data_IF_361868194867
#
_entry.id   IF_361868194867
#
_cell.length_a   1.000
_cell.length_b   1.000
_cell.length_c   1.000
_cell.angle_alpha   90.00
_cell.angle_beta   90.00
_cell.angle_gamma   90.00
#
_symmetry.space_group_name_H-M   'P 1'
#
loop_
_entity.id
_entity.type
_entity.pdbx_description
1 polymer ?
#
# COMPACT_ATOMS: atom_id res chain seq x y z
N UNK A 1 -72.52 -45.03 4.94
CA UNK A 1 -72.26 -44.51 6.11
C UNK A 1 -70.93 -43.30 5.89
N UNK A 2 -71.05 -42.43 6.48
CA UNK A 2 -70.50 -41.12 6.47
C UNK A 2 -68.95 -41.23 7.73
N UNK A 3 -68.20 -41.05 7.45
CA UNK A 3 -66.88 -41.27 8.34
C UNK A 3 -66.73 -39.92 9.28
N UNK A 4 -66.09 -39.98 10.22
CA UNK A 4 -66.09 -38.42 10.62
C UNK A 4 -65.06 -37.61 10.00
N UNK A 5 -64.83 -37.68 8.91
CA UNK A 5 -63.54 -37.46 8.00
C UNK A 5 -64.09 -37.03 6.60
N UNK A 6 -65.57 -37.32 6.12
CA UNK A 6 -66.20 -36.85 4.82
C UNK A 6 -66.18 -37.68 4.14
N UNK A 7 -65.64 -39.13 4.33
CA UNK A 7 -65.44 -40.46 3.12
C UNK A 7 -66.69 -40.57 3.04
N UNK A 8 -67.56 -41.01 1.79
CA UNK A 8 -68.97 -41.57 1.59
C UNK A 8 -68.96 -42.31 0.67
N UNK A 9 -68.17 -44.01 0.67
CA UNK A 9 -68.91 -44.64 -0.18
C UNK A 9 -69.43 -46.34 0.28
N UNK A 10 -70.50 -46.31 0.25
CA UNK A 10 -71.46 -47.47 0.29
C UNK A 10 -72.01 -47.77 -0.70
N UNK A 11 -71.93 -49.00 -1.07
CA UNK A 11 -73.37 -49.69 -2.08
C UNK A 11 -73.69 -50.45 -1.29
N UNK A 12 -75.27 -50.55 -1.18
CA UNK A 12 -76.00 -51.79 -0.59
C UNK A 12 -76.54 -52.39 -1.95
N UNK A 13 -76.07 -53.50 -1.75
CA UNK A 13 -76.95 -54.56 -2.83
C UNK A 13 -77.66 -55.95 -2.04
N UNK A 14 -78.76 -55.84 -2.30
CA UNK A 14 -79.67 -57.09 -1.93
C UNK A 14 -79.64 -57.88 -2.49
N UNK A 15 -78.87 -59.17 -2.36
CA UNK A 15 -79.08 -60.68 -2.98
C UNK A 15 -79.70 -61.51 -2.67
N UNK A 16 -80.67 -62.38 -3.22
CA UNK A 16 -81.28 -63.14 -2.66
C UNK A 16 -81.27 -64.23 -3.53
N UNK A 17 -80.69 -65.51 -2.67
CA UNK A 17 -80.27 -66.94 -3.25
C UNK A 17 -81.39 -67.34 -3.33
N UNK A 18 -81.57 -68.94 -4.13
CA UNK A 18 -82.06 -69.83 -4.12
C UNK A 18 -81.89 -70.53 -3.13
N UNK A 19 -81.37 -70.72 -2.21
CA UNK A 19 -81.44 -71.26 -0.40
C UNK A 19 -82.21 -71.18 0.47
N UNK A 20 -82.68 -70.04 0.10
CA UNK A 20 -83.72 -68.73 1.05
C UNK A 20 -82.93 -67.86 1.75
N UNK A 21 -81.52 -67.65 1.83
CA UNK A 21 -81.30 -66.24 2.12
C UNK A 21 -81.16 -65.53 1.91
N UNK A 22 -81.72 -64.56 2.90
CA UNK A 22 -81.46 -63.10 2.21
C UNK A 22 -80.17 -61.70 3.00
N UNK A 23 -79.50 -61.47 2.06
CA UNK A 23 -78.17 -60.90 2.67
C UNK A 23 -78.68 -59.25 2.60
N UNK A 24 -77.78 -58.56 3.47
CA UNK A 24 -77.56 -57.03 3.43
C UNK A 24 -76.34 -57.18 3.52
N UNK A 25 -75.74 -56.36 1.68
CA UNK A 25 -73.65 -56.13 2.27
C UNK A 25 -73.74 -54.63 2.64
N UNK A 26 -72.68 -54.36 3.20
CA UNK A 26 -72.22 -52.74 2.96
C UNK A 26 -70.96 -53.32 2.53
N UNK A 27 -70.39 -52.34 2.07
CA UNK A 27 -68.76 -51.95 1.49
C UNK A 27 -68.47 -50.71 1.66
N UNK A 28 -67.29 -50.57 2.04
CA UNK A 28 -66.45 -49.55 1.86
C UNK A 28 -65.01 -49.74 1.09
N UNK A 29 -64.70 -49.28 0.16
CA UNK A 29 -63.79 -48.62 -0.51
C UNK A 29 -62.25 -48.35 0.22
N UNK A 30 -61.61 -48.65 0.05
CA UNK A 30 -60.19 -47.83 0.23
C UNK A 30 -60.04 -46.50 0.22
N UNK A 31 -59.61 -45.80 1.39
CA UNK A 31 -59.31 -44.30 0.63
C UNK A 31 -58.31 -44.21 -0.35
N UNK A 32 -57.73 -44.56 -0.61
CA UNK A 32 -56.66 -44.50 -1.87
C UNK A 32 -56.56 -45.51 -2.68
N UNK A 33 -56.26 -45.75 -4.11
CA UNK A 33 -55.62 -46.45 -4.81
C UNK A 33 -54.83 -47.73 -4.37
N UNK A 34 -54.80 -48.71 -3.81
CA UNK A 34 -53.59 -49.91 -3.64
C UNK A 34 -53.71 -49.75 -1.50
N UNK A 35 -54.96 -49.15 -1.27
CA UNK A 35 -55.13 -48.50 0.30
C UNK A 35 -55.48 -50.07 1.01
N UNK A 36 -55.68 -50.52 2.18
CA UNK A 36 -55.95 -51.67 2.96
C UNK A 36 -56.99 -51.25 4.03
N UNK A 37 -57.86 -50.00 3.78
CA UNK A 37 -58.80 -49.26 4.69
C UNK A 37 -60.24 -49.92 4.37
N UNK A 38 -60.59 -50.99 3.55
CA UNK A 38 -61.64 -51.43 3.07
C UNK A 38 -62.25 -52.10 4.05
N UNK A 39 -63.50 -52.25 4.04
CA UNK A 39 -64.16 -53.31 4.38
C UNK A 39 -65.32 -53.45 3.87
N UNK A 40 -66.04 -55.18 4.48
CA UNK A 40 -67.42 -55.51 3.86
C UNK A 40 -68.36 -55.92 5.29
N UNK A 41 -68.92 -56.01 5.52
CA UNK A 41 -70.49 -55.88 6.55
C UNK A 41 -70.97 -56.46 5.70
N UNK A 42 -71.71 -57.88 6.42
CA UNK A 42 -72.93 -58.69 5.77
C UNK A 42 -73.86 -59.08 7.31
N UNK A 43 -74.84 -58.88 6.58
CA UNK A 43 -75.73 -59.19 7.34
C UNK A 43 -76.88 -59.86 6.80
N UNK A 44 -77.52 -61.35 7.70
CA UNK A 44 -78.77 -61.91 7.22
C UNK A 44 -79.85 -61.32 7.95
N UNK A 45 -81.07 -60.83 6.83
CA UNK A 45 -81.83 -60.26 7.44
C UNK A 45 -82.77 -61.52 7.28
N UNK A 46 -82.87 -62.26 6.68
CA UNK A 46 -83.45 -63.33 6.02
C UNK A 46 -83.14 -65.04 5.62
N UNK A 47 -84.11 -65.80 6.23
CA UNK A 47 -83.37 -67.48 5.89
C UNK A 47 -82.82 -67.99 6.76
N UNK A 48 -82.38 -69.29 6.69
CA UNK A 48 -81.74 -69.95 7.64
C UNK A 48 -82.57 -69.80 8.86
N UNK A 49 -81.55 -70.88 9.71
CA UNK A 49 -82.00 -70.40 11.32
C UNK A 49 -80.69 -70.57 11.90
N UNK A 50 -80.59 -69.15 13.18
CA UNK A 50 -79.66 -68.49 13.70
C UNK A 50 -79.07 -69.82 15.11
N UNK A 51 -77.93 -69.65 15.31
CA UNK A 51 -76.87 -69.12 14.95
C UNK A 51 -75.99 -69.78 13.18
N UNK A 52 -75.70 -68.07 12.63
CA UNK A 52 -74.87 -68.22 11.21
C UNK A 52 -73.40 -67.82 11.66
N UNK A 53 -72.49 -68.82 11.01
CA UNK A 53 -71.42 -68.60 10.54
C UNK A 53 -71.21 -68.55 9.68
N UNK A 54 -70.08 -67.41 9.39
CA UNK A 54 -69.61 -66.57 8.31
C UNK A 54 -67.54 -67.12 7.97
N UNK A 55 -67.61 -67.42 7.09
CA UNK A 55 -66.24 -67.88 6.68
C UNK A 55 -65.94 -67.21 5.45
N UNK A 56 -65.01 -66.41 5.24
CA UNK A 56 -64.32 -65.64 4.37
C UNK A 56 -63.16 -66.44 3.53
N UNK A 57 -63.00 -66.81 2.53
CA UNK A 57 -62.33 -67.53 1.68
C UNK A 57 -60.93 -66.93 1.34
N UNK A 58 -60.81 -65.73 1.19
CA UNK A 58 -59.97 -64.61 0.77
C UNK A 58 -59.02 -64.56 1.83
N UNK A 59 -58.83 -65.28 3.06
CA UNK A 59 -57.78 -64.45 4.23
C UNK A 59 -56.71 -65.45 4.24
N UNK A 60 -55.87 -64.57 4.53
CA UNK A 60 -54.55 -64.93 5.04
C UNK A 60 -54.62 -65.48 6.47
N UNK A 61 -54.98 -66.27 7.47
CA UNK A 61 -55.08 -67.00 8.60
C UNK A 61 -55.14 -65.85 9.95
N UNK A 62 -56.49 -65.05 9.20
CA UNK A 62 -56.39 -64.34 10.70
C UNK A 62 -58.03 -64.07 11.11
N UNK A 63 -58.00 -64.58 12.98
CA UNK A 63 -59.46 -65.34 13.21
C UNK A 63 -60.58 -64.23 13.75
N UNK A 64 -60.20 -62.89 12.28
CA UNK A 64 -61.52 -61.89 12.32
C UNK A 64 -62.62 -62.44 11.26
N UNK A 65 -61.83 -63.61 10.39
CA UNK A 65 -62.64 -63.81 9.23
C UNK A 65 -63.40 -64.50 9.42
N UNK A 66 -64.34 -64.82 10.81
CA UNK A 66 -65.15 -65.53 11.17
C UNK A 66 -66.62 -65.02 11.61
N UNK A 67 -65.95 -63.49 11.45
CA UNK A 67 -67.44 -62.42 11.77
C UNK A 67 -67.51 -61.94 10.77
N UNK A 68 -69.25 -61.01 10.59
CA UNK A 68 -70.21 -60.58 10.03
C UNK A 68 -69.04 -59.25 8.96
N UNK A 69 -68.35 -59.18 9.77
CA UNK A 69 -67.28 -58.14 9.27
C UNK A 69 -65.55 -58.27 9.18
N UNK A 70 -65.39 -57.94 7.41
CA UNK A 70 -64.29 -57.68 7.37
C UNK A 70 -63.29 -56.68 7.25
N UNK A 71 -62.40 -56.21 8.01
CA UNK A 71 -61.60 -55.26 7.59
C UNK A 71 -60.07 -55.18 7.31
N UNK A 72 -59.67 -54.19 6.73
CA UNK A 72 -58.48 -53.83 6.12
C UNK A 72 -58.56 -54.41 4.61
N UNK A 73 -59.04 -54.18 4.51
CA UNK A 73 -59.37 -55.02 2.51
C UNK A 73 -58.80 -53.84 1.63
N UNK A 74 -57.86 -54.52 0.72
CA UNK A 74 -57.36 -53.68 -0.73
C UNK A 74 -58.56 -53.87 -1.50
N UNK A 75 -58.88 -53.11 -2.59
CA UNK A 75 -59.74 -53.75 -3.84
C UNK A 75 -59.58 -55.42 -4.65
N UNK A 76 -60.87 -55.58 -4.35
CA UNK A 76 -61.33 -57.06 -5.14
C UNK A 76 -62.11 -57.25 -4.71
N UNK A 77 -62.14 -58.91 -5.38
CA UNK A 77 -63.30 -59.94 -4.90
C UNK A 77 -63.37 -60.79 -3.70
N UNK A 78 -64.07 -60.58 -2.87
CA UNK A 78 -63.94 -61.81 -1.67
C UNK A 78 -65.14 -62.42 -1.65
N UNK A 79 -64.94 -63.64 -1.50
CA UNK A 79 -65.59 -64.75 -1.08
C UNK A 79 -66.33 -64.97 -0.23
N UNK A 80 -67.62 -65.25 0.44
CA UNK A 80 -68.18 -65.21 1.66
C UNK A 80 -69.37 -66.17 1.83
N UNK A 81 -69.18 -67.51 2.63
CA UNK A 81 -69.86 -68.53 2.75
C UNK A 81 -70.31 -68.48 3.97
N UNK A 82 -71.82 -68.36 4.02
CA UNK A 82 -72.44 -68.07 5.54
C UNK A 82 -73.17 -69.34 5.53
N UNK A 83 -73.16 -70.14 6.84
CA UNK A 83 -73.87 -71.20 7.38
C UNK A 83 -74.96 -71.13 8.74
N UNK A 84 -75.76 -71.47 8.41
CA UNK A 84 -77.10 -71.70 9.71
C UNK A 84 -76.71 -72.80 10.44
N UNK A 85 -77.22 -73.15 12.15
CA UNK A 85 -77.66 -73.80 12.95
C UNK A 85 -77.33 -75.22 12.15
N UNK A 86 -77.87 -75.23 11.06
CA UNK A 86 -78.27 -77.00 10.19
C UNK A 86 -77.41 -77.11 9.35
N UNK A 87 -76.37 -76.44 8.87
CA UNK A 87 -75.41 -76.42 7.89
C UNK A 87 -75.73 -75.85 6.90
N UNK A 88 -76.74 -75.87 6.47
CA UNK A 88 -77.06 -75.11 5.26
C UNK A 88 -76.41 -73.99 4.74
N UNK A 89 -76.10 -73.68 3.36
CA UNK A 89 -74.78 -72.57 3.38
C UNK A 89 -75.42 -71.78 2.09
N UNK A 90 -74.38 -70.52 1.55
CA UNK A 90 -74.77 -70.20 0.83
C UNK A 90 -73.46 -68.88 0.40
N UNK A 91 -72.93 -68.81 -0.69
CA UNK A 91 -71.51 -68.05 -1.05
C UNK A 91 -72.22 -66.98 -1.88
N UNK A 92 -71.44 -65.89 -1.67
CA UNK A 92 -71.34 -64.52 -1.97
C UNK A 92 -70.14 -64.17 -2.43
N UNK A 93 -69.94 -63.50 -3.56
CA UNK A 93 -68.79 -62.70 -3.85
C UNK A 93 -68.46 -61.42 -4.05
N UNK A 94 -68.68 -60.50 -2.66
CA UNK A 94 -68.83 -59.45 -2.39
C UNK A 94 -67.57 -58.51 -3.51
N UNK A 95 -67.44 -56.86 -3.93
CA UNK A 95 -66.31 -56.38 -4.80
C UNK A 95 -66.56 -55.55 -3.64
N UNK A 96 -65.09 -55.42 -3.75
CA UNK A 96 -64.79 -53.89 -3.09
C UNK A 96 -63.80 -53.29 -3.95
N UNK A 97 -64.56 -52.06 -4.52
CA UNK A 97 -64.20 -51.11 -5.15
C UNK A 97 -63.04 -50.28 -4.99
N UNK A 98 -62.09 -50.04 -5.86
CA UNK A 98 -61.15 -49.11 -6.04
C UNK A 98 -61.20 -47.50 -6.15
N UNK A 99 -60.98 -46.81 -5.70
CA UNK A 99 -61.26 -45.28 -6.25
C UNK A 99 -60.65 -45.44 -7.60
N UNK A 100 -61.40 -44.27 -8.59
CA UNK A 100 -61.22 -43.99 -10.21
C UNK A 100 -60.36 -43.79 -10.44
N UNK A 101 -59.00 -43.18 -9.93
CA UNK A 101 -57.77 -42.59 -10.13
C UNK A 101 -56.76 -42.50 -9.32
N UNK A 102 -55.14 -42.95 -9.44
CA UNK A 102 -54.44 -42.75 -9.08
C UNK A 102 -53.96 -41.25 -8.58
N UNK A 103 -53.60 -40.39 -7.67
CA UNK A 103 -53.02 -39.09 -7.38
C UNK A 103 -51.66 -39.23 -7.92
N UNK A 104 -51.23 -38.67 -8.94
CA UNK A 104 -49.58 -38.60 -9.70
C UNK A 104 -49.64 -36.98 -9.35
N UNK A 105 -48.27 -36.56 -9.29
CA UNK A 105 -47.91 -35.50 -9.77
C UNK A 105 -46.33 -34.98 -10.33
N UNK A 106 -46.92 -34.28 -11.39
CA UNK A 106 -45.27 -34.24 -12.02
C UNK A 106 -44.81 -32.45 -11.78
N UNK A 107 -43.53 -32.62 -12.03
CA UNK A 107 -42.79 -31.46 -11.75
C UNK A 107 -42.36 -30.44 -12.79
N UNK A 108 -43.00 -28.94 -13.05
CA UNK A 108 -42.73 -28.46 -14.10
C UNK A 108 -41.40 -27.50 -13.27
N UNK A 109 -39.97 -27.25 -14.38
CA UNK A 109 -39.56 -25.82 -13.55
C UNK A 109 -39.45 -24.71 -14.49
N UNK A 110 -40.28 -23.95 -14.21
CA UNK A 110 -40.78 -22.70 -14.95
C UNK A 110 -39.56 -21.81 -15.09
N UNK A 111 -38.74 -21.42 -14.30
CA UNK A 111 -38.25 -20.35 -14.24
C UNK A 111 -36.53 -20.98 -13.61
N UNK A 112 -35.60 -21.12 -14.12
CA UNK A 112 -34.18 -21.54 -13.34
C UNK A 112 -33.83 -20.33 -13.34
N UNK A 113 -32.70 -19.90 -11.91
CA UNK A 113 -31.75 -18.80 -11.72
C UNK A 113 -31.19 -18.38 -12.90
N UNK A 114 -31.17 -17.15 -13.39
CA UNK A 114 -30.36 -16.61 -13.70
C UNK A 114 -29.25 -16.27 -13.29
N UNK A 115 -29.03 -15.04 -12.18
CA UNK A 115 -27.69 -15.28 -11.20
C UNK A 115 -27.23 -15.64 -10.41
N UNK A 116 -25.84 -16.26 -9.70
CA UNK A 116 -25.62 -16.93 -8.56
C UNK A 116 -25.82 -16.64 -7.47
N UNK A 117 -25.85 -17.59 -6.91
CA UNK A 117 -26.67 -16.81 -5.51
C UNK A 117 -27.96 -16.43 -5.13
N UNK A 118 -28.60 -16.18 -5.93
CA UNK A 118 -30.11 -15.48 -6.56
C UNK A 118 -30.92 -16.39 -6.09
N UNK A 119 -32.34 -16.21 -5.58
CA UNK A 119 -33.72 -16.98 -5.41
C UNK A 119 -34.66 -16.02 -6.18
N UNK A 120 -34.95 -16.48 -7.28
CA UNK A 120 -35.90 -16.05 -8.48
C UNK A 120 -36.24 -17.05 -9.24
N UNK A 121 -35.87 -18.86 -8.46
CA UNK A 121 -36.79 -19.71 -9.18
C UNK A 121 -37.77 -19.85 -9.05
N UNK A 122 -38.85 -20.65 -9.91
CA UNK A 122 -40.18 -20.72 -10.05
C UNK A 122 -40.28 -22.42 -10.06
N UNK A 123 -41.13 -23.13 -9.85
CA UNK A 123 -41.38 -24.05 -9.84
C UNK A 123 -43.08 -24.28 -9.68
N UNK A 124 -43.61 -25.69 -10.54
CA UNK A 124 -45.26 -25.43 -10.51
C UNK A 124 -45.41 -27.13 -10.47
N UNK A 125 -46.49 -27.63 -9.49
CA UNK A 125 -46.82 -29.24 -9.31
C UNK A 125 -47.95 -29.30 -10.73
N UNK A 126 -47.74 -30.20 -11.09
CA UNK A 126 -49.30 -30.26 -12.13
C UNK A 126 -49.37 -31.75 -11.21
N UNK A 127 -51.02 -31.51 -10.69
CA UNK A 127 -51.25 -32.75 -10.28
C UNK A 127 -52.36 -33.40 -11.25
N UNK A 128 -52.64 -34.96 -11.60
CA UNK A 128 -53.38 -35.40 -11.98
C UNK A 128 -53.99 -36.69 -11.03
N UNK A 129 -55.33 -36.79 -11.69
CA UNK A 129 -55.82 -38.06 -10.65
C UNK A 129 -56.23 -37.73 -9.31
N UNK A 130 -56.54 -38.23 -8.23
CA UNK A 130 -56.77 -37.82 -7.08
C UNK A 130 -58.48 -37.38 -6.99
N UNK A 131 -58.59 -37.10 -5.44
CA UNK A 131 -60.06 -35.83 -5.74
C UNK A 131 -59.77 -34.74 -5.16
N UNK A 132 -60.03 -33.68 -5.94
CA UNK A 132 -59.69 -32.30 -5.50
C UNK A 132 -60.64 -32.06 -4.40
N UNK A 133 -60.57 -30.52 -3.85
CA UNK A 133 -59.67 -29.97 -4.06
C UNK A 133 -58.13 -30.49 -3.56
N UNK A 134 -57.25 -30.06 -4.23
CA UNK A 134 -55.50 -30.54 -3.43
C UNK A 134 -54.80 -29.50 -1.98
N UNK A 135 -54.21 -30.20 -1.38
CA UNK A 135 -53.37 -29.52 -0.76
C UNK A 135 -51.74 -29.41 -0.90
N UNK A 136 -51.32 -28.52 -0.93
CA UNK A 136 -49.99 -28.66 -1.20
C UNK A 136 -48.77 -28.20 0.30
N UNK A 137 -47.65 -29.00 -0.11
CA UNK A 137 -46.82 -28.66 1.30
C UNK A 137 -45.51 -28.60 0.58
N UNK A 138 -44.89 -27.37 0.25
CA UNK A 138 -43.20 -27.62 -0.32
C UNK A 138 -42.31 -27.09 0.56
N UNK A 139 -40.99 -27.59 0.71
CA UNK A 139 -39.78 -28.07 1.61
C UNK A 139 -40.21 -26.74 1.68
N UNK A 140 -39.82 -25.56 0.75
CA UNK A 140 -39.41 -24.27 1.06
C UNK A 140 -40.71 -23.28 1.73
N UNK A 141 -42.06 -24.04 1.99
CA UNK A 141 -42.56 -23.78 3.01
C UNK A 141 -43.72 -22.92 1.84
N UNK A 142 -43.99 -23.05 1.17
CA UNK A 142 -45.04 -22.69 -0.34
C UNK A 142 -46.16 -23.87 -0.19
N UNK A 143 -47.63 -23.19 -0.18
CA UNK A 143 -48.34 -23.85 0.11
C UNK A 143 -49.58 -24.10 -1.10
N UNK A 144 -49.11 -23.68 -2.10
CA UNK A 144 -49.87 -23.30 -3.38
C UNK A 144 -49.29 -24.39 -4.47
N UNK A 145 -50.06 -24.51 -5.85
CA UNK A 145 -49.32 -25.25 -7.23
C UNK A 145 -47.79 -25.08 -7.70
N UNK A 146 -47.92 -23.63 -7.01
CA UNK A 146 -46.84 -22.59 -7.93
C UNK A 146 -45.76 -22.53 -6.89
N UNK A 147 -44.58 -22.28 -6.58
CA UNK A 147 -43.53 -22.29 -5.46
C UNK A 147 -42.58 -21.50 -6.66
N UNK A 148 -42.64 -19.67 -6.02
CA UNK A 148 -41.30 -18.75 -6.41
C UNK A 148 -40.46 -18.11 -5.14
N UNK A 149 -39.71 -17.45 -5.83
CA UNK A 149 -38.32 -17.08 -4.88
C UNK A 149 -37.44 -18.53 -4.71
N UNK A 150 -37.04 -19.36 -5.29
CA UNK A 150 -36.49 -20.76 -4.74
C UNK A 150 -35.31 -20.26 -5.12
N UNK A 151 -34.32 -20.88 -4.08
CA UNK A 151 -32.70 -20.80 -4.56
C UNK A 151 -32.68 -22.20 -5.10
N UNK A 152 -31.16 -22.00 -5.52
CA UNK A 152 -30.63 -23.67 -6.74
C UNK A 152 -30.87 -24.68 -5.52
N UNK A 153 -31.03 -25.63 -6.20
CA UNK A 153 -31.42 -26.99 -5.06
C UNK A 153 -32.76 -27.65 -5.53
N UNK A 154 -33.10 -28.99 -4.99
CA UNK A 154 -33.61 -29.69 -5.04
C UNK A 154 -34.91 -29.52 -4.29
N UNK A 155 -36.21 -29.07 -4.14
CA UNK A 155 -37.28 -28.73 -3.95
C UNK A 155 -38.69 -29.66 -3.70
N UNK A 156 -39.17 -30.57 -2.60
CA UNK A 156 -39.86 -31.50 -2.79
C UNK A 156 -41.20 -30.80 -2.33
N UNK A 157 -41.86 -31.41 -2.91
CA UNK A 157 -43.79 -30.97 -2.50
C UNK A 157 -44.45 -32.23 -2.70
N UNK A 158 -45.23 -32.26 -0.90
CA UNK A 158 -45.82 -33.09 -0.45
C UNK A 158 -47.73 -32.39 -1.60
N UNK A 159 -48.11 -33.14 -1.94
CA UNK A 159 -49.58 -32.88 -2.68
C UNK A 159 -50.67 -33.71 -1.76
N UNK A 160 -51.60 -33.58 -1.25
CA UNK A 160 -52.81 -34.32 -0.41
C UNK A 160 -54.10 -33.69 -1.08
N UNK A 161 -54.74 -35.01 -1.41
CA UNK A 161 -56.08 -34.71 -1.95
C UNK A 161 -57.04 -34.48 -0.79
N UNK A 162 -58.49 -34.24 -1.31
CA UNK A 162 -59.21 -34.30 -0.30
C UNK A 162 -59.67 -35.55 0.64
N UNK A 163 -59.10 -36.69 -0.11
CA UNK A 163 -59.74 -37.87 0.61
C UNK A 163 -58.28 -38.69 1.47
N UNK A 164 -57.20 -37.41 1.65
CA UNK A 164 -55.85 -37.59 2.29
C UNK A 164 -54.88 -38.35 1.55
N UNK A 165 -54.90 -38.92 0.43
CA UNK A 165 -54.28 -39.27 0.13
C UNK A 165 -52.98 -38.89 -0.91
N UNK A 166 -51.48 -38.87 -0.70
CA UNK A 166 -50.46 -38.14 -0.56
C UNK A 166 -49.56 -38.62 -1.63
N UNK A 167 -48.81 -37.95 -2.27
CA UNK A 167 -48.04 -37.98 -2.98
C UNK A 167 -46.65 -37.15 -2.90
N UNK A 168 -45.27 -37.28 -3.19
CA UNK A 168 -44.52 -36.71 -3.03
C UNK A 168 -43.74 -36.21 -4.68
N UNK A 169 -43.14 -35.61 -4.91
CA UNK A 169 -42.53 -34.91 -6.07
C UNK A 169 -41.42 -34.35 -5.70
N UNK A 170 -40.67 -34.02 -6.18
CA UNK A 170 -38.94 -33.27 -6.51
C UNK A 170 -38.98 -32.82 -8.03
N UNK A 171 -38.48 -31.14 -7.91
CA UNK A 171 -37.69 -30.80 -8.71
C UNK A 171 -36.50 -30.00 -8.64
N UNK A 172 -35.48 -29.68 -9.22
CA UNK A 172 -34.23 -29.41 -9.28
C UNK A 172 -34.24 -28.14 -10.14
N UNK A 173 -33.67 -26.82 -8.97
CA UNK A 173 -33.58 -25.31 -9.71
C UNK A 173 -32.15 -25.34 -10.17
N UNK A 174 -31.63 -25.36 -11.44
CA UNK A 174 -30.66 -25.07 -11.78
C UNK A 174 -30.42 -23.53 -11.62
N UNK A 175 -29.25 -23.02 -11.31
CA UNK A 175 -28.48 -21.41 -11.64
C UNK A 175 -27.11 -21.52 -12.12
N UNK A 176 -26.97 -20.22 -12.87
CA UNK A 176 -25.83 -20.32 -13.45
C UNK A 176 -24.69 -20.11 -12.65
N UNK A 177 -23.20 -20.23 -13.05
CA UNK A 177 -21.85 -20.54 -12.20
C UNK A 177 -21.34 -19.08 -11.74
N UNK A 178 -21.08 -19.01 -10.67
CA UNK A 178 -20.47 -17.63 -9.89
C UNK A 178 -19.39 -16.89 -11.07
N UNK A 179 -19.91 -15.60 -11.34
CA UNK A 179 -19.00 -14.82 -11.79
C UNK A 179 -17.20 -14.22 -11.30
N UNK A 180 -16.93 -14.90 -11.33
CA UNK A 180 -15.45 -14.41 -10.82
C UNK A 180 -14.33 -14.02 -12.05
N UNK A 181 -14.11 -12.41 -12.08
CA UNK A 181 -13.23 -11.68 -12.53
C UNK A 181 -11.77 -11.97 -11.73
N UNK A 182 -10.34 -12.02 -12.59
CA UNK A 182 -9.51 -11.89 -12.62
C UNK A 182 -8.54 -10.26 -12.73
N UNK A 183 -8.01 -9.71 -12.06
CA UNK A 183 -7.61 -7.88 -12.11
C UNK A 183 -6.13 -8.17 -12.49
N UNK A 184 -5.41 -7.64 -13.20
CA UNK A 184 -4.27 -6.58 -13.28
C UNK A 184 -3.86 -5.32 -13.24
N UNK A 185 -2.96 -4.90 -13.12
CA UNK A 185 -2.79 -3.52 -12.89
C UNK A 185 -1.17 -3.36 -13.65
N UNK A 186 -0.53 -2.11 -14.20
CA UNK A 186 0.27 -1.61 -13.98
C UNK A 186 0.52 -0.38 -13.13
N UNK A 187 1.48 -0.18 -12.39
CA UNK A 187 1.82 1.17 -11.59
C UNK A 187 1.93 2.30 -12.58
N UNK A 188 1.79 3.46 -12.11
CA UNK A 188 2.53 4.49 -12.93
C UNK A 188 3.66 4.67 -12.59
N UNK A 189 4.28 4.71 -14.00
CA UNK A 189 5.85 4.98 -13.93
C UNK A 189 6.24 6.07 -13.05
N UNK A 190 5.98 7.53 -12.97
CA UNK A 190 6.44 8.28 -12.27
C UNK A 190 5.78 8.59 -11.43
N UNK A 191 5.97 9.24 -10.43
CA UNK A 191 5.18 9.95 -9.52
C UNK A 191 4.35 11.11 -9.77
N UNK A 192 2.95 10.97 -9.63
CA UNK A 192 1.79 11.64 -10.06
C UNK A 192 1.58 11.82 -11.72
N UNK A 193 2.35 10.38 -12.17
CA UNK A 193 1.50 10.44 -13.81
C UNK A 193 0.83 9.60 -13.95
N UNK A 194 0.27 9.72 -15.42
CA UNK A 194 -0.98 9.12 -15.38
C UNK A 194 -0.88 7.97 -16.85
N UNK A 195 0.15 7.16 -16.51
CA UNK A 195 0.58 6.08 -17.49
C UNK A 195 0.73 4.55 -17.01
N UNK A 196 -0.61 4.48 -15.84
CA UNK A 196 -1.17 3.47 -15.31
C UNK A 196 -2.21 2.60 -16.27
N UNK A 197 -1.93 1.31 -16.03
CA UNK A 197 -3.01 0.27 -16.58
C UNK A 197 -3.76 -0.24 -15.49
N UNK A 198 -5.21 -1.00 -15.59
CA UNK A 198 -5.66 -1.70 -15.71
C UNK A 198 -6.42 -2.73 -16.83
N UNK A 199 -6.61 -4.34 -15.92
CA UNK A 199 -7.17 -5.07 -17.03
C UNK A 199 -8.09 -6.33 -16.43
N UNK A 200 -9.15 -6.48 -16.60
CA UNK A 200 -9.82 -7.37 -16.70
C UNK A 200 -9.41 -9.01 -17.64
N UNK A 201 -8.66 -9.84 -16.67
CA UNK A 201 -7.88 -10.75 -17.78
C UNK A 201 -8.26 -12.02 -17.83
N UNK A 202 -9.04 -12.68 -17.26
CA UNK A 202 -10.15 -13.83 -16.99
C UNK A 202 -11.50 -13.52 -16.32
N UNK A 203 -12.57 -13.75 -17.12
CA UNK A 203 -13.87 -13.80 -16.62
C UNK A 203 -14.28 -15.33 -16.47
N UNK A 204 -14.63 -15.93 -15.43
CA UNK A 204 -15.05 -16.79 -15.56
C UNK A 204 -16.59 -17.31 -14.77
N UNK A 205 -17.30 -18.21 -15.57
CA UNK A 205 -18.66 -18.15 -14.81
C UNK A 205 -19.74 -17.44 -15.44
N UNK A 206 -21.29 -16.88 -15.46
CA UNK A 206 -22.26 -16.47 -16.07
C UNK A 206 -22.76 -16.96 -16.76
N UNK A 207 -23.08 -15.78 -17.93
CA UNK A 207 -23.44 -16.45 -19.46
C UNK A 207 -22.48 -15.12 -20.26
N UNK A 208 -21.42 -15.86 -21.12
CA UNK A 208 -20.94 -14.87 -22.25
C UNK A 208 -21.57 -13.62 -22.62
N UNK A 209 -20.94 -12.58 -23.20
CA UNK A 209 -21.27 -11.43 -23.60
C UNK A 209 -21.36 -9.88 -22.72
N UNK A 210 -19.95 -10.19 -21.80
CA UNK A 210 -19.55 -9.56 -20.90
C UNK A 210 -19.61 -7.74 -21.46
N UNK A 211 -20.38 -7.10 -20.49
CA UNK A 211 -20.44 -5.95 -20.63
C UNK A 211 -18.86 -5.02 -19.40
N UNK A 212 -18.50 -3.95 -19.12
CA UNK A 212 -17.43 -3.39 -18.39
C UNK A 212 -17.66 -2.12 -18.41
N UNK A 213 -18.11 -1.90 -16.79
CA UNK A 213 -18.42 -0.11 -16.47
C UNK A 213 -16.90 0.09 -15.58
N UNK A 214 -16.54 0.78 -15.65
CA UNK A 214 -15.41 1.13 -14.83
C UNK A 214 -15.65 2.82 -13.99
N UNK A 215 -15.39 2.85 -12.94
CA UNK A 215 -15.66 3.86 -12.21
C UNK A 215 -15.47 5.10 -12.50
N UNK A 216 -14.19 5.40 -13.54
CA UNK A 216 -13.96 6.65 -14.72
C UNK A 216 -14.68 6.51 -16.00
N UNK A 217 -15.60 5.45 -15.87
CA UNK A 217 -16.63 5.80 -17.46
C UNK A 217 -16.14 5.20 -18.48
N UNK A 218 -15.16 4.46 -18.27
CA UNK A 218 -14.58 2.91 -19.69
C UNK A 218 -15.25 1.88 -19.41
N UNK A 219 -15.29 1.63 -20.82
CA UNK A 219 -16.34 0.01 -21.04
C UNK A 219 -15.63 -0.65 -21.76
N UNK A 220 -13.86 -0.52 -21.60
CA UNK A 220 -13.36 -1.77 -22.33
C UNK A 220 -12.99 -2.54 -21.07
N UNK A 221 -12.74 -3.98 -21.22
CA UNK A 221 -12.09 -4.98 -20.56
C UNK A 221 -10.79 -4.36 -20.06
N UNK A 222 -9.80 -3.21 -20.76
CA UNK A 222 -8.58 -2.68 -20.55
C UNK A 222 -8.49 -1.62 -20.33
N UNK A 223 -8.30 -0.67 -19.64
CA UNK A 223 -7.74 0.47 -19.59
C UNK A 223 -6.62 1.19 -19.27
N UNK A 224 -6.44 2.51 -19.48
CA UNK A 224 -5.17 2.77 -19.62
C UNK A 224 -5.12 4.28 -19.44
N UNK A 225 -3.86 5.09 -19.07
CA UNK A 225 -3.59 6.58 -19.13
C UNK A 225 -4.19 6.26 -17.46
N UNK A 226 -3.94 5.55 -17.09
CA UNK A 226 -4.79 5.85 -15.10
C UNK A 226 -3.46 6.53 -13.99
N UNK A 227 -4.29 7.04 -13.39
CA UNK A 227 -3.25 8.04 -12.28
C UNK A 227 -3.52 7.15 -11.19
N UNK A 228 -2.52 7.03 -10.55
CA UNK A 228 -2.61 6.57 -8.84
C UNK A 228 -3.35 6.75 -8.72
N UNK A 229 -4.27 5.39 -7.91
CA UNK A 229 -5.79 5.57 -6.69
C UNK A 229 -6.37 3.69 -7.49
N UNK A 230 -7.61 3.46 -6.74
CA UNK A 230 -8.51 3.14 -6.75
C UNK A 230 -9.42 3.22 -8.15
N UNK A 231 -9.60 1.89 -8.35
CA UNK A 231 -10.63 1.82 -9.81
C UNK A 231 -11.50 0.67 -9.71
N UNK A 232 -12.74 0.85 -9.98
CA UNK A 232 -13.62 -0.20 -9.52
C UNK A 232 -14.23 -0.52 -10.61
N UNK A 233 -14.26 -1.84 -11.32
CA UNK A 233 -14.88 -2.21 -12.76
C UNK A 233 -16.49 -3.08 -12.13
N UNK A 234 -17.34 -2.51 -12.71
CA UNK A 234 -18.80 -3.17 -12.47
C UNK A 234 -19.02 -4.63 -13.95
N UNK A 235 -18.79 -5.71 -13.78
CA UNK A 235 -18.73 -7.07 -15.21
C UNK A 235 -19.51 -7.09 -15.14
N UNK A 236 -20.68 -7.35 -16.13
CA UNK A 236 -21.70 -7.32 -16.42
C UNK A 236 -22.21 -8.44 -17.46
N UNK A 237 -22.68 -9.92 -17.35
CA UNK A 237 -23.10 -10.29 -18.39
C UNK A 237 -24.49 -10.94 -19.03
N UNK A 238 -24.58 -11.49 -20.12
CA UNK A 238 -25.71 -11.32 -21.23
C UNK A 238 -27.08 -11.30 -20.51
N UNK A 239 -26.99 -11.80 -19.08
CA UNK A 239 -28.08 -11.72 -18.79
C UNK A 239 -28.49 -10.49 -17.71
N UNK A 240 -27.63 -10.02 -17.35
CA UNK A 240 -27.52 -8.74 -16.23
C UNK A 240 -27.06 -9.09 -15.09
N UNK A 241 -26.86 -9.96 -14.87
CA UNK A 241 -26.14 -10.65 -13.54
C UNK A 241 -24.61 -9.84 -13.35
N UNK A 242 -24.35 -9.57 -12.39
CA UNK A 242 -23.01 -8.70 -12.18
C UNK A 242 -21.96 -8.88 -10.96
N UNK A 243 -20.73 -8.60 -10.82
CA UNK A 243 -20.00 -8.90 -10.16
C UNK A 243 -19.14 -7.44 -10.26
N UNK A 244 -18.43 -6.91 -9.03
CA UNK A 244 -17.56 -5.73 -9.16
C UNK A 244 -16.49 -5.67 -8.18
N UNK A 245 -15.13 -5.34 -8.91
CA UNK A 245 -14.11 -5.67 -8.74
C UNK A 245 -13.53 -4.29 -8.63
N UNK A 246 -12.17 -4.46 -7.70
CA UNK A 246 -11.48 -3.32 -7.39
C UNK A 246 -9.89 -3.20 -7.47
N UNK A 247 -9.29 -2.58 -8.10
CA UNK A 247 -8.13 -2.69 -8.50
C UNK A 247 -7.18 -1.13 -7.78
N UNK A 248 -6.00 -1.42 -7.47
CA UNK A 248 -5.58 -0.58 -6.89
C UNK A 248 -4.39 -0.03 -7.75
N UNK A 249 -4.27 1.43 -8.48
CA UNK A 249 -2.73 1.54 -9.13
C UNK A 249 -1.85 2.13 -8.46
N UNK A 250 -0.76 1.86 -8.45
CA UNK A 250 0.22 2.31 -7.06
C UNK A 250 1.13 3.25 -8.34
N UNK A 251 1.64 3.76 -7.55
CA UNK A 251 2.57 4.89 -8.24
C UNK A 251 4.00 4.77 -6.96
N UNK A 252 5.36 5.10 -8.21
CA UNK A 252 7.09 5.59 -7.12
C UNK A 252 7.05 6.41 -5.50
N UNK A 253 7.47 6.26 -5.03
CA UNK A 253 7.74 7.87 -4.41
C UNK A 253 8.10 9.09 -5.01
N UNK A 254 8.01 10.19 -5.16
CA UNK A 254 8.79 11.20 -5.76
C UNK A 254 10.36 11.51 -5.57
N UNK A 255 10.73 11.34 -7.02
CA UNK A 255 11.95 11.13 -6.76
C UNK A 255 12.66 12.45 -6.48
N UNK A 256 13.69 12.54 -5.74
CA UNK A 256 14.32 13.90 -5.00
C UNK A 256 15.57 13.82 -4.95
N UNK A 257 16.35 14.87 -5.41
CA UNK A 257 18.05 15.18 -5.51
C UNK A 257 18.23 15.91 -5.00
N UNK A 258 19.48 15.94 -4.16
CA UNK A 258 20.21 16.91 -3.67
C UNK A 258 21.45 16.97 -4.12
N UNK A 259 22.42 18.39 -3.30
CA UNK A 259 23.83 18.04 -3.69
C UNK A 259 24.34 17.93 -2.13
N UNK A 260 25.00 17.24 -1.97
CA UNK A 260 26.02 17.87 -1.03
C UNK A 260 27.24 18.69 -0.91
N UNK A 261 27.71 19.37 -0.97
CA UNK A 261 28.51 20.41 -1.34
C UNK A 261 29.85 20.07 -0.07
N UNK A 262 30.80 19.90 -0.84
CA UNK A 262 32.74 20.13 -0.01
C UNK A 262 33.16 21.60 -0.36
N UNK A 263 33.40 22.62 0.37
CA UNK A 263 33.91 23.76 -0.17
C UNK A 263 35.04 23.60 -0.42
N UNK A 264 35.67 24.71 -1.06
CA UNK A 264 37.02 24.92 -1.76
C UNK A 264 37.92 25.46 -0.43
N UNK A 265 38.86 24.57 -0.18
CA UNK A 265 39.90 24.31 1.20
C UNK A 265 40.46 26.05 1.11
N UNK A 266 41.02 26.36 0.09
CA UNK A 266 41.99 27.47 0.03
C UNK A 266 41.86 28.74 -1.24
N UNK A 267 41.81 29.85 -0.92
CA UNK A 267 41.91 30.91 -2.13
C UNK A 267 42.53 30.02 -3.35
N UNK A 268 41.30 29.62 -4.70
CA UNK A 268 41.98 29.64 -5.97
C UNK A 268 42.63 28.40 -5.82
N UNK A 269 41.84 27.77 -4.49
CA UNK A 269 42.89 25.78 -4.90
C UNK A 269 41.80 24.78 -5.94
N UNK A 270 40.54 25.27 -6.09
CA UNK A 270 39.62 24.35 -7.04
C UNK A 270 39.66 22.98 -6.60
N UNK A 271 40.01 22.65 -5.35
CA UNK A 271 39.81 21.52 -4.95
C UNK A 271 37.80 20.93 -4.19
N UNK A 272 37.01 22.09 -4.50
CA UNK A 272 35.72 21.50 -4.75
C UNK A 272 34.92 20.40 -4.53
N UNK A 273 34.41 19.62 -3.88
CA UNK A 273 33.53 18.57 -4.49
C UNK A 273 32.14 18.38 -4.05
N UNK A 274 31.40 17.81 -5.07
CA UNK A 274 29.77 18.03 -5.28
C UNK A 274 29.51 16.19 -5.05
N UNK A 275 28.64 15.80 -4.10
CA UNK A 275 28.28 14.22 -4.16
C UNK A 275 26.65 14.20 -4.40
N UNK A 276 26.14 13.70 -4.91
CA UNK A 276 24.91 13.19 -5.14
C UNK A 276 23.84 12.26 -3.92
N UNK A 277 22.96 13.25 -3.72
CA UNK A 277 21.98 12.44 -2.59
C UNK A 277 20.67 12.60 -3.46
N UNK A 278 20.43 11.25 -3.03
CA UNK A 278 18.81 10.48 -4.04
C UNK A 278 18.09 10.22 -3.24
N UNK A 279 16.61 10.23 -3.72
CA UNK A 279 15.77 8.99 -2.82
C UNK A 279 14.79 9.37 -3.28
N UNK A 280 13.59 8.44 -3.14
CA UNK A 280 12.83 8.12 -3.99
C UNK A 280 12.50 7.63 -5.79
N UNK A 281 11.64 7.19 -6.21
CA UNK A 281 12.18 7.27 -7.59
C UNK A 281 11.96 5.66 -7.62
N UNK A 282 12.44 5.19 -8.96
CA UNK A 282 12.85 3.80 -8.98
C UNK A 282 14.27 3.30 -9.40
N UNK A 283 14.93 2.89 -8.36
CA UNK A 283 16.59 2.21 -8.28
C UNK A 283 17.11 2.25 -9.28
N UNK A 284 18.33 2.15 -9.69
CA UNK A 284 19.23 2.30 -10.62
C UNK A 284 18.82 4.00 -11.71
N UNK A 285 20.05 4.89 -10.56
CA UNK A 285 20.09 6.39 -11.30
C UNK A 285 21.31 6.62 -12.11
N UNK A 286 20.86 7.43 -13.27
CA UNK A 286 22.03 8.32 -13.51
C UNK A 286 22.09 9.27 -13.14
N UNK A 287 23.39 10.03 -13.35
CA UNK A 287 23.62 11.51 -13.15
C UNK A 287 24.22 12.37 -14.24
N UNK A 288 23.73 13.27 -14.31
CA UNK A 288 24.61 14.59 -14.88
C UNK A 288 24.58 16.04 -14.71
N UNK A 289 25.75 15.69 -13.64
CA UNK A 289 26.23 17.62 -13.43
C UNK A 289 26.71 18.40 -14.47
N UNK A 290 25.96 19.36 -14.15
CA UNK A 290 26.71 20.33 -14.88
C UNK A 290 27.04 21.91 -14.29
N UNK A 291 27.87 22.57 -15.09
CA UNK A 291 28.26 24.43 -14.42
C UNK A 291 27.33 24.77 -15.87
N UNK A 292 26.31 25.68 -15.33
CA UNK A 292 25.36 26.64 -16.48
C UNK A 292 25.13 25.32 -17.26
N UNK A 293 25.61 25.31 -18.67
CA UNK A 293 25.52 24.58 -19.89
C UNK A 293 26.65 23.26 -19.80
N UNK A 294 27.86 23.55 -19.38
CA UNK A 294 28.68 22.84 -19.65
C UNK A 294 28.77 21.51 -18.47
N UNK A 295 28.78 20.43 -19.50
CA UNK A 295 28.54 19.06 -18.55
C UNK A 295 30.23 18.75 -17.75
N UNK A 296 30.11 17.83 -16.63
CA UNK A 296 31.14 18.00 -15.93
C UNK A 296 31.50 16.53 -15.51
N UNK A 297 30.49 15.65 -15.42
CA UNK A 297 30.59 14.13 -15.26
C UNK A 297 29.41 13.34 -15.03
N UNK A 298 29.04 12.34 -15.08
CA UNK A 298 27.87 11.31 -14.72
C UNK A 298 28.31 10.26 -13.59
N UNK A 299 29.23 10.63 -12.79
CA UNK A 299 29.43 10.07 -11.31
C UNK A 299 28.52 10.47 -10.15
N UNK A 300 28.38 9.85 -9.23
CA UNK A 300 27.81 9.92 -8.06
C UNK A 300 28.69 11.07 -7.07
N UNK A 301 30.09 11.31 -7.21
CA UNK A 301 31.09 12.06 -6.72
C UNK A 301 31.68 12.91 -7.95
N UNK A 302 31.88 14.25 -7.83
CA UNK A 302 32.64 14.83 -8.80
C UNK A 302 33.63 16.03 -8.17
N UNK A 303 35.07 16.06 -8.35
CA UNK A 303 35.74 16.59 -7.42
C UNK A 303 36.72 17.59 -8.54
N UNK A 304 37.45 18.36 -8.09
CA UNK A 304 38.27 19.35 -8.49
C UNK A 304 37.27 20.85 -9.46
N UNK A 305 36.85 21.47 -8.19
CA UNK A 305 35.70 21.86 -8.89
C UNK A 305 35.87 23.79 -8.42
N UNK A 306 35.92 24.39 -8.99
CA UNK A 306 36.29 25.50 -8.85
C UNK A 306 35.50 26.55 -8.17
N UNK A 307 34.99 27.60 -7.58
CA UNK A 307 33.85 28.38 -6.94
C UNK A 307 32.66 28.50 -8.43
N UNK A 308 31.46 28.35 -8.31
CA UNK A 308 30.12 28.16 -8.56
C UNK A 308 28.94 28.84 -8.15
N UNK A 309 28.06 29.22 -8.81
CA UNK A 309 26.54 29.51 -8.22
C UNK A 309 25.84 28.70 -8.82
N UNK A 310 26.19 27.98 -10.16
CA UNK A 310 25.42 27.56 -11.49
C UNK A 310 25.79 26.09 -11.59
N UNK A 311 26.20 24.98 -10.80
CA UNK A 311 26.17 23.74 -10.81
C UNK A 311 25.13 23.09 -10.14
N UNK A 312 24.36 22.34 -11.12
CA UNK A 312 23.25 21.73 -11.17
C UNK A 312 23.62 20.09 -11.54
N UNK A 313 22.45 19.21 -10.51
CA UNK A 313 22.77 18.18 -10.86
C UNK A 313 21.34 17.47 -11.44
N UNK A 314 21.47 16.86 -12.08
CA UNK A 314 19.98 16.22 -13.29
C UNK A 314 20.29 14.89 -12.91
N UNK A 315 19.14 14.16 -12.03
CA UNK A 315 19.02 12.58 -12.09
C UNK A 315 17.87 11.97 -12.81
N UNK A 316 17.57 10.77 -13.49
CA UNK A 316 17.16 9.93 -13.96
C UNK A 316 16.96 8.67 -13.07
N UNK A 317 16.05 8.31 -12.91
CA UNK A 317 15.86 7.08 -12.45
C UNK A 317 15.86 6.08 -13.48
N UNK A 318 15.39 4.89 -13.23
CA UNK A 318 15.03 3.16 -14.06
C UNK A 318 13.82 3.81 -14.97
N UNK A 319 12.94 4.30 -14.48
CA UNK A 319 11.83 4.47 -15.54
C UNK A 319 11.18 5.98 -16.38
N UNK A 320 12.59 6.59 -16.19
CA UNK A 320 12.98 7.72 -16.69
C UNK A 320 12.31 9.28 -16.22
N UNK A 321 12.17 9.23 -15.11
CA UNK A 321 11.77 9.72 -13.76
C UNK A 321 13.05 11.13 -13.50
N UNK A 322 12.78 12.29 -13.74
CA UNK A 322 13.55 13.47 -13.16
C UNK A 322 13.71 14.12 -12.17
N UNK A 323 14.78 14.32 -11.76
CA UNK A 323 15.03 16.03 -10.54
C UNK A 323 16.19 16.44 -10.68
N UNK A 324 16.16 17.64 -10.36
CA UNK A 324 16.84 18.53 -10.26
C UNK A 324 17.46 19.25 -8.92
N UNK A 325 18.73 19.52 -8.74
CA UNK A 325 18.99 19.58 -7.85
C UNK A 325 20.23 20.87 -8.05
N UNK A 326 20.31 21.96 -7.79
CA UNK A 326 20.92 23.15 -7.26
C UNK A 326 22.23 23.28 -6.52
N UNK A 327 23.69 23.60 -6.47
CA UNK A 327 24.67 23.75 -5.92
C UNK A 327 25.45 24.90 -6.04
N UNK A 328 26.26 25.30 -4.94
CA UNK A 328 27.12 26.56 -5.07
C UNK A 328 28.68 25.86 -4.23
N UNK A 329 29.75 26.14 -5.18
CA UNK A 329 30.71 26.12 -4.05
C UNK A 329 31.18 27.42 -4.33
N UNK A 330 31.66 27.77 -2.69
CA UNK A 330 32.07 29.04 -2.51
C UNK A 330 33.97 28.51 -2.42
N UNK A 331 34.57 30.02 -2.66
CA UNK A 331 36.25 29.66 -1.64
C UNK A 331 35.89 30.59 -0.61
N UNK A 332 37.66 30.64 0.48
CA UNK A 332 37.33 31.50 1.13
C UNK A 332 37.73 33.04 0.44
N UNK A 333 38.19 34.02 1.19
CA UNK A 333 39.13 35.06 0.87
C UNK A 333 40.67 35.03 0.72
N UNK A 334 41.58 35.37 -0.15
CA UNK A 334 42.88 35.28 -0.12
C UNK A 334 43.20 35.96 1.08
N UNK A 335 44.27 35.37 2.26
CA UNK A 335 44.45 35.68 3.20
C UNK A 335 45.62 36.84 2.55
N UNK A 336 45.25 38.05 3.36
CA UNK A 336 46.56 39.07 2.97
C UNK A 336 46.88 39.32 4.10
N UNK A 337 48.48 39.76 4.44
CA UNK A 337 48.97 40.21 5.14
C UNK A 337 49.43 41.42 4.89
N UNK A 338 49.15 42.09 5.81
CA UNK A 338 49.46 43.69 6.24
C UNK A 338 50.62 44.06 7.32
N UNK A 339 51.47 44.74 6.93
CA UNK A 339 52.26 45.38 7.87
C UNK A 339 51.73 46.47 9.03
N UNK A 340 51.75 46.18 9.84
CA UNK A 340 50.87 47.02 11.01
C UNK A 340 52.07 48.52 11.26
N UNK A 341 53.42 48.17 12.02
CA UNK A 341 54.33 48.28 12.45
C UNK A 341 55.87 48.34 11.79
N UNK A 342 56.66 48.91 11.44
CA UNK A 342 57.96 48.82 11.39
C UNK A 342 58.77 49.92 12.45
N UNK A 343 59.77 48.74 13.20
CA UNK A 343 60.59 49.39 14.25
C UNK A 343 61.95 49.40 13.48
N UNK A 344 62.76 50.43 12.62
CA UNK A 344 64.06 50.33 12.61
C UNK A 344 65.02 49.56 12.92
N UNK A 345 66.16 49.40 12.88
CA UNK A 345 67.58 48.89 13.62
C UNK A 345 68.34 50.32 13.67
N UNK A 346 69.00 50.19 15.06
CA UNK A 346 69.56 51.54 15.39
C UNK A 346 70.35 51.76 14.87
N UNK A 347 71.06 50.58 14.62
CA UNK A 347 73.04 50.52 14.41
C UNK A 347 73.19 49.28 13.54
N UNK A 348 73.84 49.45 12.80
CA UNK A 348 74.64 48.13 12.19
C UNK A 348 75.01 46.98 12.95
N UNK A 349 74.33 45.77 12.93
CA UNK A 349 75.06 44.39 13.86
C UNK A 349 73.96 44.70 15.17
N UNK A 350 73.24 45.73 15.31
CA UNK A 350 72.31 45.59 16.76
C UNK A 350 71.01 45.49 16.21
N UNK A 351 70.78 44.23 17.31
CA UNK A 351 69.06 43.68 16.99
C UNK A 351 68.20 43.98 17.71
N UNK A 352 67.94 45.57 17.29
CA UNK A 352 66.92 46.53 17.69
C UNK A 352 65.55 46.56 17.05
N UNK A 353 65.49 46.27 15.72
CA UNK A 353 64.65 46.25 14.80
C UNK A 353 63.43 45.38 15.30
N UNK A 354 62.15 45.60 14.18
CA UNK A 354 60.41 44.80 14.56
C UNK A 354 60.07 45.03 13.15
N UNK A 355 59.04 44.09 13.41
CA UNK A 355 57.49 44.24 12.26
C UNK A 355 56.44 43.72 13.09
N UNK A 356 55.67 44.21 13.01
CA UNK A 356 54.11 43.58 13.42
C UNK A 356 53.72 43.80 12.13
N UNK A 357 52.81 42.37 12.17
CA UNK A 357 51.70 42.38 10.30
C UNK A 357 50.13 42.34 11.48
N UNK A 358 49.43 42.15 10.91
CA UNK A 358 48.23 41.60 10.64
C UNK A 358 47.76 41.03 9.19
N UNK A 359 47.16 40.03 9.62
CA UNK A 359 46.43 39.06 8.72
C UNK A 359 45.02 39.48 8.37
N UNK A 360 44.79 39.20 7.36
CA UNK A 360 42.85 38.79 7.37
C UNK A 360 42.63 38.03 5.95
N UNK A 361 41.26 37.32 6.16
CA UNK A 361 40.70 36.05 4.73
C UNK A 361 41.32 35.37 5.35
N UNK A 362 41.26 34.17 4.37
CA UNK A 362 41.41 32.29 4.91
C UNK A 362 40.24 32.38 5.76
N UNK A 363 40.21 31.02 6.28
CA UNK A 363 39.55 30.78 7.03
C UNK A 363 40.01 30.20 8.81
N UNK A 364 39.35 30.73 9.29
CA UNK A 364 39.57 31.18 10.80
C UNK A 364 38.04 30.23 11.28
N UNK A 365 38.69 28.89 12.36
CA UNK A 365 37.64 28.37 13.45
C UNK A 365 37.37 29.02 14.46
N UNK A 366 35.97 29.07 14.58
CA UNK A 366 35.43 29.53 16.30
C UNK A 366 36.38 30.65 17.64
N UNK A 367 37.42 31.15 16.60
CA UNK A 367 37.65 32.56 16.75
C UNK A 367 39.37 32.04 17.21
N UNK A 368 39.73 31.03 16.62
CA UNK A 368 41.06 30.41 16.21
C UNK A 368 41.93 32.17 15.74
N UNK A 369 43.40 31.85 16.40
CA UNK A 369 43.94 33.22 15.77
C UNK A 369 45.55 32.11 14.56
N UNK A 370 45.88 33.15 13.18
CA UNK A 370 46.79 32.81 12.40
C UNK A 370 47.93 32.35 13.10
N UNK A 371 48.10 31.40 12.42
CA UNK A 371 49.35 30.65 12.73
C UNK A 371 50.72 31.55 11.90
N UNK A 372 51.77 31.92 12.53
CA UNK A 372 52.67 32.94 12.04
C UNK A 372 54.39 32.14 11.92
N UNK A 373 54.92 32.41 10.86
CA UNK A 373 56.35 31.67 11.41
C UNK A 373 57.43 32.82 10.23
N UNK A 374 57.98 33.51 10.95
CA UNK A 374 59.32 34.43 10.41
C UNK A 374 60.19 33.63 9.99
N UNK A 375 60.95 33.42 8.93
CA UNK A 375 62.05 32.96 7.98
C UNK A 375 62.90 33.89 8.89
N UNK A 376 63.91 33.18 9.83
CA UNK A 376 64.90 34.24 10.56
C UNK A 376 66.25 33.43 10.25
N UNK A 377 67.41 34.09 9.97
CA UNK A 377 68.81 33.46 9.72
C UNK A 377 69.55 33.39 11.56
N UNK A 378 68.70 33.81 12.34
CA UNK A 378 69.48 33.74 13.58
C UNK A 378 68.18 32.75 14.63
N UNK A 379 68.51 31.87 14.99
CA UNK A 379 68.49 31.06 16.49
C UNK A 379 66.75 30.67 16.47
N UNK A 380 65.90 31.55 16.61
CA UNK A 380 64.90 31.21 17.12
C UNK A 380 63.23 31.65 16.29
N UNK A 381 62.98 30.93 15.72
CA UNK A 381 61.34 30.75 14.81
C UNK A 381 60.64 31.84 15.81
N UNK A 382 60.07 32.79 15.48
CA UNK A 382 59.00 33.35 16.01
C UNK A 382 57.95 33.08 15.57
N UNK A 383 56.64 32.51 16.16
CA UNK A 383 55.40 31.83 16.02
C UNK A 383 54.61 32.89 16.48
N UNK A 384 54.30 34.60 16.43
CA UNK A 384 53.48 35.59 16.90
C UNK A 384 53.63 36.28 15.11
N UNK A 385 52.32 37.37 15.35
CA UNK A 385 52.31 38.09 14.49
C UNK A 385 53.39 39.54 14.81
N UNK A 386 54.14 39.01 15.88
CA UNK A 386 55.06 40.30 15.81
C UNK A 386 56.84 39.52 15.84
N UNK A 387 57.32 40.27 14.94
CA UNK A 387 59.02 40.11 15.11
C UNK A 387 59.31 41.10 16.01
N UNK A 388 60.70 40.98 16.32
CA UNK A 388 61.30 41.65 17.53
C UNK A 388 62.68 41.53 17.66
N UNK A 389 63.71 42.13 18.05
CA UNK A 389 64.93 41.92 18.35
C UNK A 389 65.77 41.20 17.30
N UNK A 390 65.78 42.11 15.82
CA UNK A 390 65.97 41.79 14.53
C UNK A 390 66.68 43.10 13.79
N UNK A 391 68.13 42.68 13.08
CA UNK A 391 69.06 43.61 12.43
C UNK A 391 68.36 44.06 11.63
N UNK A 392 69.00 45.28 10.61
CA UNK A 392 68.24 45.79 9.70
C UNK A 392 68.13 45.30 8.28
N UNK A 393 67.20 44.58 7.51
CA UNK A 393 67.21 42.89 6.47
C UNK A 393 65.97 42.93 5.71
N UNK A 394 65.98 41.97 5.15
CA UNK A 394 64.62 41.79 4.69
C UNK A 394 63.72 40.36 5.14
N UNK A 395 63.12 40.61 6.14
CA UNK A 395 62.21 38.94 6.60
C UNK A 395 60.80 38.90 6.46
N UNK A 396 60.64 37.17 6.31
CA UNK A 396 59.51 36.83 5.59
C UNK A 396 58.65 36.15 6.63
N UNK A 397 57.68 36.70 6.67
CA UNK A 397 56.40 35.87 7.48
C UNK A 397 55.54 35.32 6.28
N UNK A 398 55.49 33.50 6.95
CA UNK A 398 54.48 32.71 6.90
C UNK A 398 54.04 32.98 7.42
N UNK A 399 52.20 33.22 7.24
CA UNK A 399 50.50 33.22 7.69
C UNK A 399 49.91 32.38 6.94
N UNK A 400 49.78 30.87 8.31
CA UNK A 400 48.64 30.01 7.93
C UNK A 400 47.37 29.69 8.69
N UNK A 401 46.43 29.48 7.76
CA UNK A 401 44.98 29.60 8.58
C UNK A 401 44.66 27.86 9.44
N UNK A 402 43.48 28.13 9.52
CA UNK A 402 43.28 26.55 9.77
C UNK A 402 42.91 25.38 8.97
N UNK A 403 42.23 26.31 7.89
CA UNK A 403 42.34 24.59 6.77
C UNK A 403 43.74 25.13 5.79
N UNK A 404 44.71 25.11 6.52
CA UNK A 404 46.29 25.57 6.15
C UNK A 404 46.48 25.80 4.96
N UNK A 405 46.15 26.99 4.69
CA UNK A 405 46.65 27.66 3.44
C UNK A 405 47.49 28.85 4.10
N UNK A 406 48.22 29.01 2.88
CA UNK A 406 49.47 30.05 3.48
C UNK A 406 49.68 31.17 2.43
N UNK A 407 49.87 32.46 3.35
CA UNK A 407 50.33 33.52 2.22
C UNK A 407 51.81 33.66 2.83
N UNK A 408 52.35 34.35 1.93
CA UNK A 408 53.85 34.78 2.34
C UNK A 408 54.45 36.27 1.78
N UNK A 409 54.90 36.95 2.73
CA UNK A 409 55.00 38.09 2.72
C UNK A 409 56.44 39.01 2.93
N UNK A 410 57.21 39.09 1.92
CA UNK A 410 58.72 40.00 2.35
C UNK A 410 58.34 41.29 3.03
N UNK A 411 59.04 42.02 3.92
CA UNK A 411 59.23 42.91 4.81
C UNK A 411 60.52 43.54 5.32
N UNK A 412 60.89 44.49 4.63
CA UNK A 412 62.02 45.05 5.00
C UNK A 412 62.58 45.71 6.57
N UNK A 413 62.84 45.73 7.26
CA UNK A 413 63.52 46.60 8.43
C UNK A 413 64.77 46.93 8.14
N UNK A 414 64.35 48.49 7.88
CA UNK A 414 65.34 49.78 7.23
C UNK A 414 66.38 49.92 8.56
N UNK A 415 67.53 50.50 8.07
CA UNK A 415 68.46 50.87 9.06
C UNK A 415 68.05 51.99 9.41
N UNK A 416 68.51 52.81 10.48
CA UNK A 416 68.36 54.14 10.91
C UNK A 416 69.61 54.93 10.28
N UNK A 417 69.05 56.02 9.94
CA UNK A 417 70.54 56.86 9.31
C UNK A 417 71.26 57.11 10.32
N UNK A 418 72.45 56.88 9.40
CA UNK A 418 73.75 56.60 9.94
C UNK A 418 74.54 57.66 10.81
N UNK A 419 74.73 57.56 12.21
CA UNK A 419 75.07 58.13 12.92
C UNK A 419 76.43 59.01 12.73
N UNK A 420 76.56 60.24 11.91
CA UNK A 420 77.69 61.00 11.86
C UNK A 420 77.68 62.39 12.30
N UNK A 421 78.91 62.51 12.98
CA UNK A 421 79.30 63.70 13.22
C UNK A 421 80.42 64.38 12.58
N UNK A 422 80.54 65.84 12.53
CA UNK A 422 81.10 66.63 11.90
C UNK A 422 82.05 67.54 12.90
N UNK A 423 83.30 68.10 13.03
CA UNK A 423 83.56 68.85 13.98
C UNK A 423 84.07 69.96 13.44
N UNK A 424 83.81 71.36 13.44
CA UNK A 424 84.32 72.44 12.67
C UNK A 424 85.02 73.33 13.33
N UNK A 425 85.95 73.75 13.58
CA UNK A 425 86.76 74.46 14.72
C UNK A 425 87.47 76.14 14.30
N UNK A 426 87.74 76.46 14.88
CA UNK A 426 88.19 78.51 14.78
C UNK A 426 89.45 78.41 15.47
N UNK A 427 90.51 78.80 14.99
CA UNK A 427 91.68 78.74 15.54
C UNK A 427 91.61 80.58 16.60
N UNK A 428 92.23 80.08 17.40
CA UNK A 428 92.64 81.65 18.40
C UNK A 428 93.16 82.58 17.06
N UNK A 429 92.54 84.16 17.34
CA UNK A 429 92.69 85.09 16.95
C UNK A 429 94.29 85.59 16.56
N UNK A 430 94.53 85.77 18.45
CA UNK A 430 95.92 85.91 18.69
C UNK A 430 96.88 84.96 19.45
N UNK A 431 98.25 85.01 19.42
CA UNK A 431 98.88 84.43 21.03
C UNK A 431 98.44 84.93 22.10
N UNK A 432 97.69 83.39 22.62
CA UNK A 432 97.10 83.49 24.18
C UNK A 432 95.93 83.91 24.18
N UNK A 433 94.95 84.18 22.81
CA UNK A 433 93.85 84.02 22.98
C UNK A 433 93.20 83.07 23.64
N UNK A 434 91.80 83.11 24.19
CA UNK A 434 91.01 82.00 24.84
C UNK A 434 89.52 82.02 23.78
N UNK A 435 89.86 82.57 22.70
CA UNK A 435 88.57 82.56 21.49
C UNK A 435 88.38 81.42 20.65
N UNK A 436 89.46 80.38 20.88
CA UNK A 436 88.77 79.38 19.91
C UNK A 436 87.91 78.24 20.27
N UNK A 437 87.07 78.09 19.23
CA UNK A 437 85.74 77.64 19.47
C UNK A 437 86.11 76.10 18.64
N UNK A 438 85.11 75.40 19.07
CA UNK A 438 84.93 74.19 18.02
C UNK A 438 83.21 73.58 18.36
N UNK A 439 82.83 73.87 17.37
CA UNK A 439 81.73 73.28 16.89
C UNK A 439 81.38 71.83 16.33
N UNK A 440 80.21 70.76 17.02
CA UNK A 440 80.17 69.96 16.92
C UNK A 440 78.68 69.82 16.05
N UNK A 441 78.54 69.44 14.94
CA UNK A 441 77.16 68.97 13.94
C UNK A 441 77.30 67.59 13.99
N UNK A 442 75.78 66.81 14.45
CA UNK A 442 75.62 65.90 14.26
C UNK A 442 74.32 65.31 13.02
N UNK A 443 74.09 64.61 12.49
CA UNK A 443 73.20 64.37 11.56
C UNK A 443 73.02 62.81 11.40
N UNK A 444 71.91 62.30 12.21
CA UNK A 444 71.82 60.70 12.55
C UNK A 444 71.79 60.38 14.22
N UNK A 445 71.09 59.19 13.78
CA UNK A 445 70.96 58.68 15.28
C UNK A 445 69.90 59.24 16.25
N UNK A 446 69.59 59.14 17.49
CA UNK A 446 68.80 59.68 18.69
C UNK A 446 69.20 60.82 19.33
N UNK A 447 68.63 61.93 19.63
CA UNK A 447 68.52 62.91 20.77
C UNK A 447 68.31 61.78 22.13
N UNK A 448 69.03 62.30 23.13
CA UNK A 448 69.79 63.38 23.15
C UNK A 448 71.49 62.75 22.94
N UNK A 449 72.38 63.58 22.36
CA UNK A 449 73.32 62.90 21.97
C UNK A 449 74.56 63.35 23.09
N UNK A 450 75.40 62.28 23.34
CA UNK A 450 76.68 62.75 24.74
C UNK A 450 77.91 63.31 23.49
N UNK A 451 78.91 64.03 23.80
CA UNK A 451 79.64 64.17 23.30
C UNK A 451 80.55 64.33 24.15
N UNK A 452 82.06 64.02 23.78
CA UNK A 452 83.20 63.77 24.98
C UNK A 452 84.23 64.51 23.94
N UNK A 453 84.75 66.14 24.88
CA UNK A 453 85.94 66.19 23.67
C UNK A 453 87.39 66.06 24.84
N UNK A 454 88.41 65.51 24.88
CA UNK A 454 90.08 65.20 25.34
C UNK A 454 90.51 66.82 24.91
N UNK A 455 91.46 66.94 25.99
CA UNK A 455 92.09 68.39 26.09
C UNK A 455 93.52 67.44 26.05
N UNK A 456 94.76 67.98 25.17
CA UNK A 456 95.62 67.64 25.49
C UNK A 456 96.92 67.79 26.41
N UNK A 457 96.32 67.79 27.59
CA UNK A 457 96.68 67.79 28.94
C UNK A 457 96.00 66.86 29.65
N UNK A 458 94.85 65.41 28.58
CA UNK A 458 94.44 64.28 28.91
C UNK A 458 93.16 64.71 29.85
N UNK A 459 92.41 66.07 29.83
CA UNK A 459 91.28 66.06 30.90
C UNK A 459 90.36 66.01 29.68
N UNK A 460 89.03 65.22 30.17
CA UNK A 460 87.96 64.88 29.60
C UNK A 460 86.53 65.47 29.86
N UNK A 461 86.15 65.89 28.94
CA UNK A 461 85.08 67.12 29.42
C UNK A 461 83.70 66.53 28.27
N UNK A 462 82.66 65.60 29.18
CA UNK A 462 81.72 64.93 28.49
C UNK A 462 80.13 66.62 28.12
N UNK A 463 80.09 66.49 27.03
CA UNK A 463 78.53 67.97 27.03
C UNK A 463 77.29 66.53 26.73
N UNK A 464 76.43 66.72 27.78
CA UNK A 464 74.53 66.27 26.84
C UNK A 464 74.26 67.19 26.10
N UNK A 465 73.67 67.30 24.98
CA UNK A 465 72.95 67.99 24.57
C UNK A 465 71.32 67.28 24.15
N UNK A 466 70.99 67.73 24.86
CA UNK A 466 68.52 67.86 24.16
C UNK A 466 68.44 67.92 23.28
N UNK A 467 68.91 68.54 22.05
CA UNK A 467 68.01 69.29 20.62
C UNK A 467 70.06 68.22 19.91
N UNK A 468 69.22 68.42 18.58
CA UNK A 468 69.76 68.05 17.49
C UNK A 468 70.18 69.39 16.74
#
# INVERSE_FOLDING_TARGET
>A
AQDSIGCVGSSSTTITESTGFTLDVITTEPVCVGGQEGSAFVTVTGGGVPPYSFDWTASTNNPADTFQTLYNLIAGSYDLTIKDKYGCDTTLSISIDEPSSVLDVQMESIQPISCYADSTGIARAIVTGGESPYVYSWSSGHVLDTAWNLWSGTHDVLVTDIRGCTQTASVTITENTEMISDLTSTAVSCYSYSDGSAQVNTLSGGVPGYQYMWSNGHTSNTITNLSYGEYIVTTTDSTGCFVTDTVFISQPNPLQSAAKVTEISCYGANDGELEAMVSGGTQSYTYQWLNGSTPLGQNIIISNLSPSVNYQLQVIDANGCQSLAFASITEPSEIEVLTSTITPAYCEDVATGGISVIATGGTLENGSDYSYAWDNPGAFQQLTNNLTGQEAGDYTVTVTDDNGCIQTQTINIPLQPTFVSSTTSTATSCFNSNDASTNVTTVGGYAPYTYEFTYDNGNVQTINSSNA
#
